data_IF_887318085487
#
_entry.id   IF_887318085487
#
_cell.length_a   1.000
_cell.length_b   1.000
_cell.length_c   1.000
_cell.angle_alpha   90.00
_cell.angle_beta   90.00
_cell.angle_gamma   90.00
#
_symmetry.space_group_name_H-M   'P 1'
#
loop_
_entity.id
_entity.type
_entity.pdbx_description
1 polymer ?
#
# COMPACT_ATOMS: atom_id res chain seq x y z
N UNK A 1 -30.02 57.94 25.67
CA UNK A 1 -29.65 57.42 24.23
C UNK A 1 -28.62 56.12 23.74
N UNK A 2 -29.16 54.81 23.81
CA UNK A 2 -28.34 53.69 22.97
C UNK A 2 -27.58 53.91 22.26
N UNK A 3 -26.56 53.65 22.09
CA UNK A 3 -25.54 54.03 21.47
C UNK A 3 -25.13 52.26 20.76
N UNK A 4 -25.91 52.19 19.08
CA UNK A 4 -26.16 51.65 18.42
C UNK A 4 -24.52 50.83 18.38
N UNK A 5 -24.15 49.57 18.62
CA UNK A 5 -22.67 49.28 18.54
C UNK A 5 -22.61 48.29 17.27
N UNK A 6 -21.74 48.93 16.38
CA UNK A 6 -21.82 48.59 14.96
C UNK A 6 -20.81 47.03 14.93
N UNK A 7 -21.51 46.24 14.45
CA UNK A 7 -21.24 44.89 14.40
C UNK A 7 -20.38 44.32 13.03
N UNK A 8 -19.88 45.63 12.41
CA UNK A 8 -18.60 45.63 11.29
C UNK A 8 -17.58 44.89 11.26
N UNK A 9 -16.95 45.90 12.58
CA UNK A 9 -16.13 45.27 12.97
C UNK A 9 -15.49 43.73 13.06
N UNK A 10 -16.75 43.11 13.91
CA UNK A 10 -16.74 41.67 14.67
C UNK A 10 -16.89 40.66 13.22
N UNK A 11 -17.47 41.41 11.82
CA UNK A 11 -17.60 40.32 10.99
C UNK A 11 -16.45 40.46 10.19
N UNK A 12 -15.95 41.40 10.03
CA UNK A 12 -13.98 41.75 9.35
C UNK A 12 -13.64 40.59 10.26
N UNK A 13 -13.38 40.49 11.43
CA UNK A 13 -12.73 39.77 12.37
C UNK A 13 -12.99 37.91 11.82
N UNK A 14 -14.63 37.97 11.95
CA UNK A 14 -14.66 36.08 10.97
C UNK A 14 -14.32 35.91 9.81
N UNK A 15 -14.18 37.12 9.33
CA UNK A 15 -13.64 36.61 7.47
C UNK A 15 -12.75 36.67 7.73
N UNK A 16 -11.37 37.39 8.35
CA UNK A 16 -10.04 37.16 8.04
C UNK A 16 -9.51 36.03 8.92
N UNK A 17 -10.51 35.51 9.28
CA UNK A 17 -10.06 34.75 10.38
C UNK A 17 -9.41 33.42 9.16
N UNK A 18 -8.18 32.69 9.06
CA UNK A 18 -7.91 31.92 8.14
C UNK A 18 -8.73 30.36 8.65
N UNK A 19 -9.56 29.96 8.40
CA UNK A 19 -10.10 28.80 8.10
C UNK A 19 -9.03 27.79 7.37
N UNK A 20 -8.67 27.35 9.08
CA UNK A 20 -7.95 25.99 7.90
C UNK A 20 -8.48 25.04 7.95
N UNK A 21 -8.39 25.30 6.49
CA UNK A 21 -9.14 24.00 5.68
C UNK A 21 -8.35 22.82 5.49
N UNK A 22 -7.92 22.26 6.46
CA UNK A 22 -6.88 20.86 6.28
C UNK A 22 -7.04 20.03 4.72
N UNK A 23 -6.81 20.36 3.68
CA UNK A 23 -6.48 19.19 2.57
C UNK A 23 -5.72 18.76 2.57
N UNK A 24 -5.90 17.54 2.42
CA UNK A 24 -5.07 16.31 2.17
C UNK A 24 -4.31 16.31 0.74
N UNK A 25 -3.13 15.57 0.12
CA UNK A 25 -2.79 15.36 -0.53
C UNK A 25 -3.37 14.01 -0.88
N UNK A 26 -4.20 13.31 -1.46
CA UNK A 26 -4.51 12.01 -1.53
C UNK A 26 -3.70 11.76 -2.80
N UNK A 27 -3.30 12.23 -3.74
CA UNK A 27 -2.51 11.38 -4.74
C UNK A 27 -0.71 11.58 -4.26
N UNK A 28 -0.66 12.36 -3.63
CA UNK A 28 0.97 11.84 -2.40
C UNK A 28 0.55 10.36 -1.54
N UNK A 29 -0.76 10.59 -0.61
CA UNK A 29 -1.31 9.62 -0.25
C UNK A 29 -1.26 8.08 -0.57
N UNK A 30 -1.84 7.94 -1.75
CA UNK A 30 -2.15 6.91 -2.95
C UNK A 30 -0.82 6.56 -2.90
N UNK A 31 0.04 7.16 -3.78
CA UNK A 31 1.73 6.79 -4.02
C UNK A 31 2.35 6.31 -2.86
N UNK A 32 2.55 7.18 -1.68
CA UNK A 32 3.13 6.36 -0.82
C UNK A 32 2.56 4.78 0.08
N UNK A 33 0.94 4.88 -0.09
CA UNK A 33 0.16 3.86 0.21
C UNK A 33 0.81 2.27 0.02
N UNK A 34 0.94 2.55 -1.67
CA UNK A 34 1.49 1.77 -3.07
C UNK A 34 2.87 1.29 -2.12
N UNK A 35 4.15 2.37 -2.04
CA UNK A 35 4.96 2.42 -2.04
C UNK A 35 5.65 1.87 -0.71
N UNK A 36 4.66 1.51 0.18
CA UNK A 36 4.98 1.07 1.24
C UNK A 36 4.54 -0.88 1.18
N UNK A 37 4.28 -1.25 0.19
CA UNK A 37 4.20 -2.70 -0.44
C UNK A 37 5.59 -3.04 -0.56
N UNK A 38 6.44 -2.17 -1.72
CA UNK A 38 7.73 -2.44 -2.15
C UNK A 38 8.50 -2.22 -0.64
N UNK A 39 8.53 -1.86 0.35
CA UNK A 39 8.96 -1.83 1.29
C UNK A 39 9.13 -3.12 2.20
N UNK A 40 8.10 -4.01 2.09
CA UNK A 40 7.21 -4.81 2.50
C UNK A 40 7.83 -6.46 1.75
N UNK A 41 8.56 -6.27 0.73
CA UNK A 41 8.94 -7.75 -0.05
C UNK A 41 9.72 -8.66 0.30
N UNK A 42 9.56 -9.48 0.32
CA UNK A 42 10.67 -10.26 0.71
C UNK A 42 11.25 -11.09 -0.63
N UNK A 43 12.35 -11.86 -0.60
CA UNK A 43 12.55 -12.63 -1.77
C UNK A 43 13.90 -11.62 -2.84
N UNK A 44 13.96 -11.87 -3.64
CA UNK A 44 15.13 -10.93 -4.90
C UNK A 44 14.26 -9.89 -5.47
N UNK A 45 14.34 -9.04 -5.09
CA UNK A 45 14.15 -7.27 -5.19
C UNK A 45 14.61 -7.14 -6.92
N UNK A 46 13.72 -6.66 -7.38
CA UNK A 46 13.53 -5.83 -8.74
C UNK A 46 14.55 -4.97 -8.77
N UNK A 47 15.46 -4.74 -9.81
CA UNK A 47 16.69 -3.58 -9.66
C UNK A 47 15.93 -2.57 -10.13
N UNK A 48 14.58 -2.49 -10.31
CA UNK A 48 13.74 -0.80 -10.55
C UNK A 48 12.89 -1.02 -9.12
N UNK A 49 13.34 -1.58 -8.26
CA UNK A 49 12.73 -1.02 -6.86
C UNK A 49 13.00 0.27 -6.63
N UNK A 50 11.95 0.90 -6.00
CA UNK A 50 11.96 2.61 -5.53
C UNK A 50 12.44 2.66 -4.14
N UNK A 51 12.14 1.49 -3.33
CA UNK A 51 12.77 1.55 -1.98
C UNK A 51 13.94 0.93 -1.82
N UNK A 52 15.13 2.09 -1.66
CA UNK A 52 16.80 1.83 -1.98
C UNK A 52 17.51 1.28 -1.00
N UNK A 53 16.63 1.48 0.23
CA UNK A 53 16.94 0.70 1.54
C UNK A 53 16.82 -0.91 2.02
N UNK A 54 16.06 -1.31 1.10
CA UNK A 54 15.99 -3.16 1.25
C UNK A 54 16.63 -3.58 0.21
N UNK A 55 17.31 -4.64 0.29
CA UNK A 55 17.87 -5.91 -0.17
C UNK A 55 17.34 -7.31 -0.22
N UNK A 56 18.04 -8.01 -0.93
CA UNK A 56 17.28 -9.58 -1.25
C UNK A 56 17.25 -10.10 0.50
N UNK A 57 16.53 -10.66 0.47
CA UNK A 57 16.03 -11.39 1.70
C UNK A 57 15.42 -12.57 1.86
N UNK A 58 14.66 -13.33 2.94
CA UNK A 58 14.19 -15.02 2.98
C UNK A 58 14.41 -15.95 1.70
N UNK A 59 16.18 -15.90 0.81
CA UNK A 59 16.37 -16.57 0.03
C UNK A 59 16.44 -18.11 0.01
N UNK A 60 16.09 -18.35 1.33
CA UNK A 60 15.99 -20.21 1.87
C UNK A 60 14.24 -20.57 2.09
N UNK A 61 13.07 -19.78 1.84
CA UNK A 61 11.75 -20.10 2.08
C UNK A 61 11.71 -21.19 1.08
N UNK A 62 11.42 -22.14 2.25
CA UNK A 62 10.48 -23.12 1.35
C UNK A 62 11.77 -24.25 1.67
N UNK A 63 13.05 -24.05 1.09
CA UNK A 63 14.03 -25.27 1.11
C UNK A 63 13.95 -26.61 2.05
N UNK A 64 13.41 -26.21 3.15
CA UNK A 64 13.15 -27.18 4.01
C UNK A 64 12.37 -28.08 3.85
N UNK A 65 10.88 -27.98 3.15
CA UNK A 65 10.29 -28.42 2.42
C UNK A 65 9.98 -29.55 1.26
N UNK A 66 11.39 -28.51 0.53
CA UNK A 66 11.63 -28.88 -1.03
C UNK A 66 10.94 -28.21 -1.80
N UNK A 67 10.30 -27.04 -1.08
CA UNK A 67 9.72 -26.36 -2.34
C UNK A 67 10.32 -24.26 -2.44
N UNK A 68 10.01 -24.04 -3.30
CA UNK A 68 10.60 -22.56 -3.37
C UNK A 68 9.28 -21.33 -3.08
N UNK A 69 9.84 -20.86 -1.72
CA UNK A 69 8.84 -19.99 -1.08
C UNK A 69 8.92 -18.78 -1.38
N UNK A 70 10.28 -18.30 -1.91
CA UNK A 70 11.03 -16.61 -2.01
C UNK A 70 10.16 -16.03 -2.56
N UNK A 71 9.52 -14.73 -2.23
CA UNK A 71 8.62 -13.79 -2.47
C UNK A 71 7.57 -13.64 -1.49
N UNK A 72 7.06 -12.87 -1.96
CA UNK A 72 5.61 -12.82 -1.55
C UNK A 72 6.02 -11.06 -0.08
N UNK A 73 4.89 -11.29 1.02
CA UNK A 73 5.81 -10.21 1.43
C UNK A 73 5.75 -10.26 3.07
N UNK A 74 6.30 -9.65 3.99
CA UNK A 74 6.18 -9.65 5.00
C UNK A 74 5.42 -8.91 5.61
N UNK A 75 4.52 -9.62 6.68
CA UNK A 75 2.91 -9.54 7.34
C UNK A 75 3.20 -7.44 8.01
N UNK A 76 3.97 -7.57 9.29
CA UNK A 76 4.07 -6.30 9.39
C UNK A 76 5.43 -5.85 10.00
N UNK A 77 5.67 -5.26 11.10
CA UNK A 77 7.06 -4.81 11.39
C UNK A 77 8.12 -6.05 12.09
N UNK A 78 7.78 -7.42 11.69
CA UNK A 78 8.40 -8.84 11.45
C UNK A 78 9.13 -9.34 10.23
N UNK A 79 9.30 -10.42 9.81
CA UNK A 79 9.85 -11.02 8.95
C UNK A 79 9.04 -11.77 8.49
N UNK A 80 7.86 -12.14 9.04
CA UNK A 80 6.92 -13.57 8.86
C UNK A 80 5.79 -13.46 7.56
N UNK A 81 5.77 -14.43 6.89
CA UNK A 81 5.11 -14.58 5.87
C UNK A 81 3.32 -15.15 5.96
N UNK A 82 2.45 -13.77 6.87
CA UNK A 82 1.21 -14.71 7.07
C UNK A 82 0.05 -14.98 5.92
N UNK A 83 0.03 -16.09 5.30
CA UNK A 83 -0.87 -16.34 4.18
C UNK A 83 -2.27 -15.67 4.51
N UNK A 84 -3.03 -15.93 5.27
CA UNK A 84 -4.24 -14.97 5.33
C UNK A 84 -3.96 -13.59 5.38
N UNK A 85 -3.22 -12.86 5.97
CA UNK A 85 -3.55 -11.27 5.91
C UNK A 85 -2.57 -11.00 4.52
N UNK A 86 -1.91 -11.43 4.28
CA UNK A 86 -1.56 -11.46 2.67
C UNK A 86 -2.35 -11.26 1.74
N UNK A 87 -3.00 -12.32 2.08
CA UNK A 87 -4.25 -13.13 0.58
C UNK A 87 -5.29 -12.19 1.09
N UNK A 88 -5.67 -11.87 2.16
CA UNK A 88 -6.72 -10.47 2.23
C UNK A 88 -6.05 -9.42 1.24
N UNK A 89 -5.20 -8.89 1.59
CA UNK A 89 -4.83 -7.56 1.30
C UNK A 89 -4.74 -7.47 -0.31
N UNK A 90 -3.87 -9.05 -0.92
CA UNK A 90 -3.96 -8.80 -2.36
C UNK A 90 -5.03 -8.57 -2.92
N UNK A 91 -6.01 -9.25 -2.43
CA UNK A 91 -7.66 -9.33 -2.50
C UNK A 91 -8.04 -7.87 -2.61
N UNK A 92 -7.96 -6.66 -1.61
CA UNK A 92 -8.46 -5.97 -1.48
C UNK A 92 -7.78 -4.95 -2.09
N UNK A 93 -6.46 -5.07 -2.73
CA UNK A 93 -5.94 -3.93 -3.33
C UNK A 93 -6.14 -4.38 -5.09
N UNK A 94 -6.41 -5.64 -5.35
CA UNK A 94 -7.14 -5.95 -6.48
C UNK A 94 -8.58 -5.59 -6.86
N UNK A 95 -9.16 -5.43 -6.13
CA UNK A 95 -10.57 -4.42 -5.65
C UNK A 95 -10.48 -3.25 -6.05
N UNK A 96 -9.18 -2.70 -5.20
CA UNK A 96 -9.18 -1.44 -5.27
C UNK A 96 -8.43 -0.88 -7.14
N UNK A 97 -7.96 -1.82 -7.81
CA UNK A 97 -7.56 -1.52 -9.07
C UNK A 97 -8.82 -1.56 -10.14
N UNK A 98 -9.92 -2.59 -9.54
CA UNK A 98 -10.80 -2.70 -10.45
C UNK A 98 -11.93 -1.56 -10.61
N UNK A 99 -12.04 -1.17 -9.43
CA UNK A 99 -13.20 0.12 -9.01
C UNK A 99 -12.43 1.15 -9.35
N UNK A 100 -10.68 1.28 -9.12
CA UNK A 100 -10.60 2.89 -9.30
C UNK A 100 -9.12 3.27 -10.34
N UNK A 101 -8.78 2.04 -10.85
CA UNK A 101 -7.73 1.99 -11.93
C UNK A 101 -7.93 2.93 -13.09
N UNK A 102 -8.57 3.74 -12.93
CA UNK A 102 -8.72 5.16 -13.88
C UNK A 102 -8.09 5.81 -13.08
N UNK A 103 -8.60 6.44 -12.10
CA UNK A 103 -7.25 7.85 -11.32
C UNK A 103 -6.62 6.93 -11.01
N UNK A 104 -5.99 5.98 -10.54
CA UNK A 104 -4.37 5.56 -9.73
C UNK A 104 -4.05 5.88 -11.46
N UNK A 105 -4.68 5.34 -12.67
CA UNK A 105 -3.70 5.37 -13.85
C UNK A 105 -3.21 7.10 -14.21
N UNK A 106 -4.28 7.74 -13.98
CA UNK A 106 -4.45 9.49 -13.88
C UNK A 106 -3.18 9.97 -13.09
N UNK A 107 -2.83 9.13 -11.53
CA UNK A 107 -2.07 9.31 -10.95
C UNK A 107 -0.78 9.05 -11.34
N UNK A 108 -0.55 8.17 -12.20
CA UNK A 108 0.56 7.54 -12.43
C UNK A 108 0.71 6.40 -11.83
N UNK A 109 -0.08 5.66 -10.62
CA UNK A 109 0.52 4.78 -9.96
C UNK A 109 -0.12 3.22 -10.24
N UNK A 110 -0.93 2.85 -11.22
CA UNK A 110 -1.84 2.06 -11.82
C UNK A 110 -0.96 0.66 -12.18
N UNK A 111 0.21 0.76 -12.55
CA UNK A 111 1.52 0.64 -12.55
C UNK A 111 1.80 -0.35 -11.39
N UNK A 112 1.96 0.84 -10.53
CA UNK A 112 3.21 0.17 -9.41
C UNK A 112 2.08 -0.37 -8.44
N UNK A 113 0.41 -0.23 -8.73
CA UNK A 113 -0.30 -1.03 -7.89
C UNK A 113 -0.40 -2.40 -8.32
N UNK A 114 -0.39 -2.73 -9.84
CA UNK A 114 -0.38 -4.00 -10.71
C UNK A 114 0.85 -4.56 -10.48
N UNK A 115 1.76 -4.33 -10.27
CA UNK A 115 3.00 -4.87 -9.89
C UNK A 115 3.10 -5.06 -8.52
N UNK A 116 2.74 -4.56 -7.36
CA UNK A 116 2.21 -4.88 -5.95
C UNK A 116 1.46 -6.04 -5.79
N UNK A 117 -0.23 -6.04 -6.75
CA UNK A 117 -0.55 -7.27 -6.36
C UNK A 117 0.05 -8.38 -7.32
N UNK A 118 0.72 -8.42 -8.00
CA UNK A 118 1.68 -9.35 -8.99
C UNK A 118 2.57 -9.73 -8.09
N UNK A 119 3.00 -9.12 -7.07
CA UNK A 119 4.05 -9.59 -6.47
C UNK A 119 3.73 -10.43 -5.39
N UNK A 120 2.45 -10.48 -4.91
CA UNK A 120 1.84 -11.04 -3.55
C UNK A 120 0.96 -12.40 -4.47
N UNK A 121 0.17 -12.71 -5.32
CA UNK A 121 0.16 -13.44 -6.45
C UNK A 121 1.05 -14.26 -6.56
N UNK A 122 2.17 -13.95 -7.21
CA UNK A 122 3.06 -15.00 -7.76
C UNK A 122 4.05 -15.61 -6.17
N UNK A 123 3.97 -14.67 -5.01
CA UNK A 123 3.97 -16.04 -4.03
C UNK A 123 2.81 -16.89 -3.65
N UNK A 124 1.74 -16.49 -3.88
CA UNK A 124 0.87 -17.47 -3.05
C UNK A 124 0.69 -18.45 -4.37
N UNK A 125 0.79 -18.32 -5.54
CA UNK A 125 1.12 -19.56 -6.77
C UNK A 125 2.11 -20.69 -6.52
N UNK A 126 3.04 -19.66 -5.64
CA UNK A 126 4.08 -20.56 -5.26
C UNK A 126 3.69 -21.76 -4.27
N UNK A 127 3.08 -20.91 -3.25
CA UNK A 127 2.24 -21.64 -1.84
C UNK A 127 1.35 -22.50 -2.22
N UNK A 128 0.84 -22.64 -3.76
CA UNK A 128 0.03 -24.09 -3.88
C UNK A 128 0.51 -25.05 -5.41
N UNK A 129 1.79 -25.74 -4.43
CA UNK A 129 2.67 -26.74 -5.74
C UNK A 129 1.83 -28.01 -6.25
N UNK A 130 0.71 -27.90 -5.45
CA UNK A 130 -0.38 -29.02 -5.64
C UNK A 130 -1.60 -28.88 -5.51
N UNK A 131 -2.50 -29.52 -6.21
CA UNK A 131 -3.89 -29.14 -5.88
C UNK A 131 -4.49 -29.32 -4.72
N UNK A 132 -4.00 -29.94 -3.65
CA UNK A 132 -4.55 -29.93 -2.55
C UNK A 132 -3.52 -29.37 -1.09
N UNK A 133 -2.27 -28.89 -1.75
CA UNK A 133 -1.53 -28.26 -0.93
C UNK A 133 -1.34 -27.17 -0.73
N UNK A 134 -1.43 -26.33 0.48
CA UNK A 134 -1.09 -24.40 0.54
C UNK A 134 -0.07 -24.32 1.82
N UNK A 135 0.53 -24.16 1.35
CA UNK A 135 1.64 -23.50 2.63
C UNK A 135 1.23 -22.47 3.12
N UNK A 136 0.80 -21.95 4.10
CA UNK A 136 0.30 -20.85 4.69
C UNK A 136 1.25 -19.90 5.67
N UNK A 137 2.22 -20.55 5.83
CA UNK A 137 3.66 -19.90 6.86
C UNK A 137 4.57 -20.26 6.43
#
# INVERSE_FOLDING_TARGET
MEKSMSMAPLLLMVLCLPFALGWHDYNQALSKSILFFEAQRSGYLPHNQRVTWRANSGLNDGKASGVDLVGGYYDAGDNVKFGLPMAFTITMMSWSIIEYGKPMAANGELRHAMEAVKWGTDYLIKAHPEPYVLYGE
#
